data_IF_794894466761
#
_entry.id   IF_794894466761
#
_cell.length_a   1.000
_cell.length_b   1.000
_cell.length_c   1.000
_cell.angle_alpha   90.00
_cell.angle_beta   90.00
_cell.angle_gamma   90.00
#
_symmetry.space_group_name_H-M   'P 1'
#
loop_
_entity.id
_entity.type
_entity.pdbx_description
1 polymer ?
#
# COMPACT_ATOMS: atom_id res chain seq x y z
N UNK A 1 77.82 59.77 33.94
CA UNK A 1 77.38 58.53 34.58
C UNK A 1 75.30 58.39 34.36
N UNK A 2 74.84 58.95 33.25
CA UNK A 2 73.46 59.06 33.25
C UNK A 2 73.20 57.83 31.65
N UNK A 3 74.35 57.48 30.58
CA UNK A 3 74.16 56.62 29.29
C UNK A 3 74.31 55.60 29.87
N UNK A 4 74.55 54.72 30.53
CA UNK A 4 74.39 53.35 30.59
C UNK A 4 73.22 52.46 31.19
N UNK A 5 72.93 53.44 32.08
CA UNK A 5 71.61 53.33 32.57
C UNK A 5 70.32 52.68 31.63
N UNK A 6 70.20 53.60 30.71
CA UNK A 6 69.18 52.89 29.74
C UNK A 6 69.52 51.71 28.59
N UNK A 7 70.79 51.44 28.65
CA UNK A 7 71.19 50.20 28.35
C UNK A 7 70.71 48.20 29.10
N UNK A 8 71.25 48.73 30.59
CA UNK A 8 70.72 48.12 31.66
C UNK A 8 68.91 47.49 31.12
N UNK A 9 68.34 49.03 31.47
CA UNK A 9 66.85 48.87 31.50
C UNK A 9 66.82 47.98 30.04
N UNK A 10 67.21 48.35 29.29
CA UNK A 10 66.75 47.70 27.92
C UNK A 10 67.15 46.37 27.86
N UNK A 11 68.46 45.85 28.65
CA UNK A 11 68.89 44.32 28.41
C UNK A 11 67.67 43.85 30.20
N UNK A 12 67.12 44.27 30.51
CA UNK A 12 66.02 43.75 31.98
C UNK A 12 64.89 43.38 30.90
N UNK A 13 64.58 44.22 30.29
CA UNK A 13 63.45 44.26 29.34
C UNK A 13 63.17 42.55 28.70
N UNK A 14 64.59 42.67 27.75
CA UNK A 14 64.83 41.81 26.97
C UNK A 14 64.88 40.91 27.51
N UNK A 15 65.19 40.46 28.68
CA UNK A 15 65.68 39.15 29.61
C UNK A 15 64.02 38.53 30.16
N UNK A 16 63.33 39.57 30.69
CA UNK A 16 61.82 39.66 30.90
C UNK A 16 61.24 39.12 29.55
N UNK A 17 61.34 39.65 28.62
CA UNK A 17 60.18 39.21 27.07
C UNK A 17 61.21 37.80 26.80
N UNK A 18 62.27 37.53 26.95
CA UNK A 18 62.94 36.17 26.72
C UNK A 18 62.27 35.41 27.26
N UNK A 19 62.40 35.42 28.74
CA UNK A 19 61.82 34.13 30.25
C UNK A 19 60.40 34.38 29.69
N UNK A 20 59.22 35.58 29.21
CA UNK A 20 57.68 35.13 29.05
C UNK A 20 57.57 34.57 27.99
N UNK A 21 58.64 34.13 27.08
CA UNK A 21 58.21 33.75 25.48
C UNK A 21 59.00 32.44 25.86
N UNK A 22 60.28 32.18 26.79
CA UNK A 22 60.21 30.82 26.91
C UNK A 22 59.28 30.25 27.81
N UNK A 23 58.79 30.81 28.25
CA UNK A 23 57.79 30.11 29.54
C UNK A 23 56.12 29.88 28.89
N UNK A 24 56.08 30.78 27.44
CA UNK A 24 54.45 31.01 27.20
C UNK A 24 54.35 29.92 26.26
N UNK A 25 56.17 29.47 25.40
CA UNK A 25 55.50 28.34 24.84
C UNK A 25 55.31 26.88 24.89
N UNK A 26 55.03 26.65 26.46
CA UNK A 26 55.49 25.30 26.97
C UNK A 26 54.11 24.77 27.01
N UNK A 27 52.74 25.35 27.16
CA UNK A 27 51.37 24.98 27.42
C UNK A 27 51.18 23.90 26.82
N UNK A 28 51.79 22.89 27.18
CA UNK A 28 51.34 21.58 27.03
C UNK A 28 49.48 21.62 26.64
N UNK A 29 48.57 21.51 25.24
CA UNK A 29 47.45 21.50 24.85
C UNK A 29 47.26 20.56 25.41
N UNK A 30 46.28 20.46 26.81
CA UNK A 30 45.53 19.29 27.30
C UNK A 30 44.12 19.09 26.57
N UNK A 31 44.59 18.00 25.73
CA UNK A 31 43.46 17.50 24.61
C UNK A 31 42.28 16.67 25.88
N UNK A 32 41.21 16.97 25.79
CA UNK A 32 40.08 16.72 26.88
C UNK A 32 39.85 15.36 26.12
N UNK A 33 39.59 14.54 26.56
CA UNK A 33 39.17 12.89 25.81
C UNK A 33 37.77 12.51 26.72
N UNK A 34 36.81 12.16 26.21
CA UNK A 34 35.36 12.12 26.63
C UNK A 34 35.57 9.95 25.91
N UNK A 35 35.18 9.75 26.90
CA UNK A 35 34.95 8.25 27.00
C UNK A 35 34.04 7.66 26.64
N UNK A 36 33.52 6.52 26.74
CA UNK A 36 32.69 5.57 26.73
C UNK A 36 32.91 4.48 26.62
N UNK A 37 32.35 3.70 27.87
CA UNK A 37 32.60 2.17 28.49
C UNK A 37 32.03 0.89 27.24
N UNK A 38 32.36 0.37 27.06
CA UNK A 38 31.99 -0.53 26.38
C UNK A 38 31.11 -1.59 27.73
N UNK A 39 29.63 -1.81 27.05
CA UNK A 39 29.14 -2.37 27.88
C UNK A 39 28.32 -4.08 27.87
N UNK A 40 27.80 -4.42 28.50
CA UNK A 40 27.38 -6.04 28.18
C UNK A 40 25.73 -5.47 27.98
N UNK A 41 24.92 -6.32 26.96
CA UNK A 41 23.66 -6.02 27.37
C UNK A 41 22.84 -6.63 25.97
N UNK A 42 21.47 -6.62 25.91
CA UNK A 42 20.74 -6.81 24.62
C UNK A 42 20.71 -5.65 23.80
N UNK A 43 20.78 -6.01 22.48
CA UNK A 43 20.90 -5.29 21.17
C UNK A 43 19.52 -5.71 20.54
N UNK A 44 18.76 -4.92 20.03
CA UNK A 44 17.23 -4.84 19.00
C UNK A 44 17.31 -4.46 17.82
N UNK A 45 17.72 -4.76 16.55
CA UNK A 45 17.77 -4.47 15.44
C UNK A 45 16.13 -4.41 15.47
N UNK A 46 15.51 -2.92 14.51
CA UNK A 46 14.23 -2.77 14.32
C UNK A 46 13.94 -1.92 13.51
N UNK A 47 12.72 -2.52 12.56
CA UNK A 47 12.32 -1.33 11.29
C UNK A 47 11.54 -0.27 12.04
N UNK A 48 11.30 0.69 12.03
CA UNK A 48 10.69 1.98 12.18
C UNK A 48 10.15 2.18 11.09
N UNK A 49 8.73 2.14 11.11
CA UNK A 49 7.70 2.31 10.04
C UNK A 49 6.59 3.34 10.27
N UNK A 50 6.03 3.84 9.36
CA UNK A 50 4.54 4.49 10.15
C UNK A 50 3.67 3.71 8.77
N UNK A 51 2.43 3.75 9.24
CA UNK A 51 1.60 3.35 8.42
C UNK A 51 -0.47 3.72 9.07
N UNK A 52 -1.01 3.12 8.63
CA UNK A 52 -2.52 3.51 8.80
C UNK A 52 -3.11 2.02 8.86
N UNK A 53 -3.81 2.42 10.31
CA UNK A 53 -5.18 1.47 10.57
C UNK A 53 -6.43 1.47 9.31
N UNK A 54 -6.70 0.32 9.06
CA UNK A 54 -7.93 0.06 8.16
C UNK A 54 -8.63 -1.58 8.69
N UNK A 55 -9.86 -1.40 8.23
CA UNK A 55 -10.39 -2.84 8.84
C UNK A 55 -9.82 -3.58 7.61
N UNK A 56 -10.26 -5.21 8.38
CA UNK A 56 -9.92 -6.25 7.27
C UNK A 56 -10.37 -5.96 6.20
N UNK A 57 -11.01 -5.93 5.70
CA UNK A 57 -12.76 -5.81 5.08
C UNK A 57 -13.74 -4.43 5.02
N UNK A 58 -13.14 -3.79 3.98
CA UNK A 58 -13.40 -2.60 3.55
C UNK A 58 -14.78 -2.61 2.25
N UNK A 59 -15.76 -2.05 2.51
CA UNK A 59 -16.64 -2.63 0.84
C UNK A 59 -16.79 -1.22 0.65
N UNK A 60 -16.86 -0.55 -0.44
CA UNK A 60 -17.38 0.84 -0.85
C UNK A 60 -18.74 0.44 -1.61
N UNK A 61 -20.06 0.56 -1.36
CA UNK A 61 -21.13 0.79 -1.70
C UNK A 61 -21.61 1.83 -2.92
N UNK A 62 -21.85 1.67 -3.68
CA UNK A 62 -21.89 3.16 -4.66
C UNK A 62 -23.39 2.47 -5.84
N UNK A 63 -23.70 3.85 -6.73
CA UNK A 63 -24.74 3.93 -7.11
C UNK A 63 -24.77 2.94 -8.71
N UNK A 64 -25.74 2.05 -8.88
CA UNK A 64 -25.57 1.81 -10.59
C UNK A 64 -26.35 2.24 -11.58
N UNK A 65 -27.15 3.45 -11.12
CA UNK A 65 -27.93 4.17 -11.70
C UNK A 65 -28.28 5.70 -11.01
N UNK A 66 -28.62 6.60 -12.07
CA UNK A 66 -27.78 8.36 -12.09
C UNK A 66 -29.23 8.52 -11.42
N UNK A 67 -29.28 9.49 -10.39
CA UNK A 67 -30.74 9.65 -9.49
C UNK A 67 -30.46 10.96 -8.64
N UNK A 68 -31.82 11.30 -8.50
CA UNK A 68 -31.61 12.03 -6.64
C UNK A 68 -31.63 10.97 -5.33
N UNK A 69 -30.96 11.29 -4.83
CA UNK A 69 -31.23 10.66 -3.28
C UNK A 69 -32.81 10.62 -2.80
N UNK A 70 -33.12 10.26 -2.42
CA UNK A 70 -34.47 10.34 -1.89
C UNK A 70 -34.36 10.21 -0.63
N UNK A 71 -33.88 8.98 -0.17
CA UNK A 71 -33.58 8.82 1.29
C UNK A 71 -32.40 8.09 1.65
N UNK A 72 -31.93 8.50 2.89
CA UNK A 72 -30.50 7.43 3.50
C UNK A 72 -31.41 7.08 4.60
N UNK A 73 -31.04 5.84 4.55
CA UNK A 73 -31.45 4.94 6.13
C UNK A 73 -30.81 4.40 7.29
N UNK A 74 -29.57 4.76 6.79
CA UNK A 74 -28.22 4.58 8.22
C UNK A 74 -27.56 5.65 7.62
N UNK A 75 -26.96 6.44 8.92
CA UNK A 75 -25.90 7.22 9.26
C UNK A 75 -24.12 6.86 9.56
N UNK A 76 -23.83 7.26 10.08
CA UNK A 76 -22.46 7.02 10.31
C UNK A 76 -22.15 6.09 11.55
N UNK A 77 -21.50 5.18 11.92
CA UNK A 77 -21.52 4.19 12.86
C UNK A 77 -22.88 3.48 12.92
N UNK A 78 -23.68 3.31 11.88
CA UNK A 78 -24.73 2.35 12.13
C UNK A 78 -24.51 1.25 11.33
N UNK A 79 -24.99 0.10 12.14
CA UNK A 79 -25.13 -1.59 12.20
C UNK A 79 -25.49 -1.86 11.03
N UNK A 80 -25.26 -2.41 9.70
CA UNK A 80 -26.02 -3.09 8.73
C UNK A 80 -25.73 -4.39 8.72
N UNK A 81 -27.01 -5.00 7.83
CA UNK A 81 -26.63 -6.66 7.76
C UNK A 81 -26.96 -6.75 5.89
N UNK A 82 -25.95 -7.68 5.26
CA UNK A 82 -26.09 -7.95 4.32
C UNK A 82 -27.71 -7.62 3.88
N UNK A 83 -27.89 -7.19 2.59
CA UNK A 83 -29.15 -7.08 1.85
C UNK A 83 -29.87 -6.15 2.61
N UNK A 84 -29.66 -5.11 3.66
CA UNK A 84 -30.12 -4.40 4.84
C UNK A 84 -30.86 -3.08 3.29
N UNK A 85 -31.07 -2.01 3.36
CA UNK A 85 -31.38 -0.77 2.96
C UNK A 85 -30.56 0.11 2.90
N UNK A 86 -29.57 0.53 2.63
CA UNK A 86 -29.11 1.52 2.78
C UNK A 86 -29.21 3.16 2.30
N UNK A 87 -29.75 3.20 1.22
CA UNK A 87 -30.36 4.67 0.75
C UNK A 87 -31.60 4.09 -0.34
N UNK A 88 -32.07 5.03 -0.91
CA UNK A 88 -33.12 5.34 -2.24
C UNK A 88 -33.11 5.94 -3.10
N UNK A 89 -32.59 5.91 -4.16
CA UNK A 89 -32.91 7.17 -5.41
C UNK A 89 -34.06 7.20 -5.63
N UNK A 90 -34.57 8.25 -5.81
CA UNK A 90 -36.59 8.85 -6.48
C UNK A 90 -36.27 7.42 -7.67
N UNK A 91 -37.51 6.89 -7.53
CA UNK A 91 -37.84 5.89 -8.11
C UNK A 91 -38.65 6.09 -9.12
N UNK A 92 -39.26 7.34 -9.40
CA UNK A 92 -40.48 8.07 -9.93
C UNK A 92 -40.43 7.19 -11.49
N UNK A 93 -38.64 8.21 -11.97
CA UNK A 93 -38.63 8.06 -13.33
C UNK A 93 -38.36 6.29 -14.12
N UNK A 94 -38.07 5.61 -12.93
CA UNK A 94 -37.25 4.38 -13.61
C UNK A 94 -39.20 3.33 -13.47
N UNK A 95 -40.05 3.87 -12.40
CA UNK A 95 -41.29 3.48 -12.15
C UNK A 95 -41.96 3.62 -13.77
N UNK A 96 -41.64 5.32 -14.36
CA UNK A 96 -42.39 5.51 -15.72
C UNK A 96 -42.26 4.50 -16.46
N UNK A 97 -40.60 4.46 -16.75
CA UNK A 97 -40.06 3.64 -17.63
C UNK A 97 -40.81 1.38 -17.60
N UNK A 98 -41.32 1.63 -16.12
CA UNK A 98 -41.14 -0.18 -16.22
C UNK A 98 -42.95 0.35 -16.78
N UNK A 99 -43.54 0.82 -16.21
CA UNK A 99 -44.92 1.14 -17.15
C UNK A 99 -45.00 1.39 -18.17
N UNK A 100 -44.05 1.95 -18.72
CA UNK A 100 -44.11 2.26 -20.25
C UNK A 100 -43.69 0.60 -21.00
N UNK A 101 -42.78 -0.24 -20.30
CA UNK A 101 -42.30 -1.27 -20.86
C UNK A 101 -43.56 -2.47 -20.83
N UNK A 102 -44.38 -2.20 -19.88
CA UNK A 102 -45.62 -3.05 -19.43
C UNK A 102 -46.50 -2.91 -20.64
N UNK A 103 -46.86 -1.83 -20.39
CA UNK A 103 -47.52 -1.14 -21.65
C UNK A 103 -47.93 -1.99 -23.06
N UNK A 104 -46.10 -1.65 -23.84
CA UNK A 104 -45.65 -1.96 -24.79
C UNK A 104 -45.42 -3.78 -24.58
N UNK A 105 -45.24 -4.35 -23.94
CA UNK A 105 -44.90 -5.44 -23.78
C UNK A 105 -47.10 -6.40 -23.78
N UNK A 106 -48.15 -5.64 -23.36
CA UNK A 106 -49.11 -5.73 -23.77
C UNK A 106 -49.98 -6.03 -25.08
N UNK A 107 -49.40 -4.76 -25.56
CA UNK A 107 -49.49 -4.01 -27.05
C UNK A 107 -49.17 -5.39 -28.11
N UNK A 108 -47.99 -5.98 -27.61
CA UNK A 108 -47.14 -7.02 -28.35
C UNK A 108 -47.78 -8.07 -27.99
N UNK A 109 -48.40 -8.40 -26.95
CA UNK A 109 -49.27 -9.57 -26.64
C UNK A 109 -50.87 -9.61 -26.94
N UNK A 110 -51.43 -8.42 -27.51
CA UNK A 110 -52.41 -8.36 -28.20
C UNK A 110 -52.30 -8.48 -30.15
N UNK A 111 -51.45 -7.76 -30.39
CA UNK A 111 -50.88 -8.33 -31.63
C UNK A 111 -50.63 -9.92 -32.15
N UNK A 112 -49.60 -10.51 -31.23
CA UNK A 112 -49.68 -12.10 -30.96
C UNK A 112 -51.03 -12.50 -31.49
N UNK A 113 -51.86 -12.17 -30.20
CA UNK A 113 -53.36 -13.13 -30.39
C UNK A 113 -54.00 -12.63 -31.71
N UNK A 114 -53.95 -11.70 -32.16
CA UNK A 114 -54.37 -11.14 -33.38
C UNK A 114 -53.95 -11.84 -34.91
N UNK A 115 -52.73 -11.75 -34.86
CA UNK A 115 -51.82 -12.92 -35.69
C UNK A 115 -52.19 -14.21 -35.76
N UNK A 116 -52.38 -14.75 -34.02
CA UNK A 116 -52.67 -16.59 -33.77
C UNK A 116 -54.17 -16.82 -34.38
N UNK A 117 -55.30 -15.95 -34.12
CA UNK A 117 -56.31 -15.60 -34.54
C UNK A 117 -56.58 -15.73 -36.51
N UNK A 118 -55.86 -14.75 -36.92
CA UNK A 118 -55.30 -15.11 -38.36
C UNK A 118 -55.24 -16.18 -38.95
N UNK A 119 -53.90 -16.70 -38.35
CA UNK A 119 -53.53 -18.19 -38.69
C UNK A 119 -54.39 -19.28 -38.38
N UNK A 120 -55.74 -18.92 -37.77
CA UNK A 120 -56.75 -19.98 -37.03
C UNK A 120 -57.80 -20.09 -38.85
N UNK A 121 -57.71 -18.87 -38.98
CA UNK A 121 -58.62 -18.46 -40.09
C UNK A 121 -58.12 -18.80 -41.43
N UNK A 122 -57.05 -18.87 -41.23
CA UNK A 122 -56.52 -19.03 -42.74
C UNK A 122 -56.48 -20.71 -42.92
N UNK A 123 -56.40 -21.50 -41.88
CA UNK A 123 -56.41 -22.82 -41.51
C UNK A 123 -57.58 -23.32 -42.09
N UNK A 124 -59.17 -22.78 -41.49
CA UNK A 124 -60.13 -22.93 -41.59
C UNK A 124 -60.36 -23.12 -43.14
N UNK A 125 -60.17 -21.77 -43.51
CA UNK A 125 -60.66 -21.75 -45.38
C UNK A 125 -59.55 -22.79 -46.25
N UNK A 126 -58.41 -23.18 -45.76
CA UNK A 126 -57.73 -24.31 -46.07
C UNK A 126 -58.34 -25.58 -46.24
N UNK A 127 -58.87 -25.89 -44.93
CA UNK A 127 -59.61 -27.28 -45.04
C UNK A 127 -60.75 -27.07 -46.02
N UNK A 128 -61.38 -25.94 -46.36
CA UNK A 128 -62.69 -25.97 -47.05
C UNK A 128 -61.87 -25.79 -48.54
N UNK A 129 -61.01 -25.64 -48.70
CA UNK A 129 -60.18 -25.62 -50.38
C UNK A 129 -59.97 -27.22 -50.45
N UNK A 130 -59.30 -27.52 -49.50
CA UNK A 130 -58.57 -29.11 -49.48
C UNK A 130 -60.12 -29.71 -50.12
N UNK A 131 -60.77 -29.74 -48.94
CA UNK A 131 -61.99 -30.57 -49.37
C UNK A 131 -62.52 -30.75 -50.87
N UNK A 132 -62.80 -29.22 -50.90
CA UNK A 132 -62.99 -29.01 -52.84
C UNK A 132 -62.24 -29.73 -53.61
N UNK A 133 -60.62 -29.19 -53.61
CA UNK A 133 -59.30 -30.08 -54.43
C UNK A 133 -59.71 -31.34 -54.00
N UNK A 134 -60.30 -32.56 -52.90
CA UNK A 134 -60.45 -34.09 -52.99
C UNK A 134 -61.16 -34.26 -53.85
N UNK A 135 -62.63 -33.43 -53.85
CA UNK A 135 -63.92 -33.85 -54.35
C UNK A 135 -63.54 -33.59 -55.79
N UNK A 136 -63.36 -32.55 -56.72
CA UNK A 136 -62.93 -32.08 -57.67
C UNK A 136 -62.26 -33.49 -58.61
N UNK A 137 -60.92 -34.17 -57.79
CA UNK A 137 -60.44 -34.87 -58.07
C UNK A 137 -60.63 -36.39 -58.22
N UNK A 138 -61.87 -36.58 -57.71
CA UNK A 138 -62.62 -37.83 -57.34
C UNK A 138 -63.71 -37.98 -58.75
N UNK A 139 -64.56 -36.23 -58.89
CA UNK A 139 -65.14 -36.24 -60.11
C UNK A 139 -64.30 -36.48 -61.25
N UNK A 140 -63.35 -35.95 -61.46
CA UNK A 140 -62.45 -36.38 -62.68
C UNK A 140 -62.03 -37.69 -62.45
N UNK A 141 -61.58 -38.15 -62.16
CA UNK A 141 -61.50 -39.39 -62.18
C UNK A 141 -62.78 -40.88 -62.45
N UNK A 142 -63.69 -39.90 -62.19
CA UNK A 142 -65.02 -40.54 -62.90
C UNK A 142 -65.26 -40.39 -64.27
N UNK A 143 -64.76 -39.64 -64.69
CA UNK A 143 -64.82 -38.33 -65.82
C UNK A 143 -65.98 -37.76 -65.83
N UNK A 144 -66.21 -37.10 -65.09
CA UNK A 144 -67.79 -36.16 -64.54
C UNK A 144 -67.04 -34.41 -64.51
N UNK A 145 -66.39 -34.38 -64.57
CA UNK A 145 -65.92 -32.79 -64.36
C UNK A 145 -64.65 -32.98 -65.34
N UNK A 146 -64.23 -31.05 -65.64
CA UNK A 146 -62.99 -31.18 -66.75
C UNK A 146 -62.02 -31.10 -66.00
N UNK A 147 -60.63 -30.99 -66.72
CA UNK A 147 -59.43 -31.51 -66.56
C UNK A 147 -59.24 -29.48 -65.62
N UNK A 148 -59.53 -28.85 -66.52
CA UNK A 148 -59.72 -27.27 -66.51
C UNK A 148 -60.22 -26.82 -64.81
N UNK A 149 -61.57 -27.83 -64.16
CA UNK A 149 -61.59 -27.44 -63.14
C UNK A 149 -60.82 -27.98 -61.67
N UNK A 150 -60.36 -28.93 -62.26
CA UNK A 150 -59.42 -29.78 -61.14
C UNK A 150 -57.97 -29.07 -61.37
N UNK A 151 -57.73 -28.05 -62.00
CA UNK A 151 -56.64 -27.78 -61.85
C UNK A 151 -57.05 -26.02 -61.32
N UNK A 152 -57.88 -25.87 -61.60
CA UNK A 152 -58.44 -24.71 -60.87
C UNK A 152 -58.91 -24.97 -59.18
N UNK A 153 -59.07 -25.67 -59.09
CA UNK A 153 -59.40 -26.26 -57.42
C UNK A 153 -57.80 -26.85 -56.98
N UNK A 154 -57.36 -27.48 -57.75
CA UNK A 154 -55.48 -27.28 -56.91
C UNK A 154 -54.94 -26.30 -56.87
N UNK A 155 -55.06 -25.04 -57.96
CA UNK A 155 -54.35 -23.60 -57.72
C UNK A 155 -55.21 -22.88 -56.52
N UNK A 156 -56.40 -23.21 -56.37
CA UNK A 156 -57.05 -22.76 -54.95
C UNK A 156 -56.58 -23.05 -53.73
N UNK A 157 -56.30 -24.45 -53.89
CA UNK A 157 -55.73 -24.96 -52.68
C UNK A 157 -54.19 -24.64 -52.20
N UNK A 158 -53.06 -24.61 -53.19
CA UNK A 158 -52.13 -24.40 -53.33
C UNK A 158 -52.13 -22.87 -52.60
N UNK A 159 -52.65 -22.42 -53.01
CA UNK A 159 -52.76 -20.92 -53.04
C UNK A 159 -53.22 -20.05 -51.59
N UNK A 160 -54.41 -21.18 -51.03
CA UNK A 160 -54.79 -21.32 -49.71
C UNK A 160 -53.59 -21.76 -48.36
N UNK A 161 -52.54 -22.93 -49.55
CA UNK A 161 -51.83 -23.40 -48.29
C UNK A 161 -50.41 -22.40 -48.36
N UNK A 162 -50.17 -21.74 -49.29
CA UNK A 162 -49.04 -20.40 -49.22
C UNK A 162 -49.70 -19.53 -48.20
N UNK A 163 -50.62 -19.37 -48.24
CA UNK A 163 -51.67 -18.32 -47.27
C UNK A 163 -51.54 -18.47 -45.59
N UNK A 164 -51.38 -19.45 -45.74
CA UNK A 164 -51.49 -20.57 -43.68
C UNK A 164 -49.78 -20.21 -43.73
N UNK A 165 -48.95 -20.95 -44.70
CA UNK A 165 -47.49 -20.23 -44.18
C UNK A 165 -47.27 -18.78 -43.92
N UNK A 166 -47.59 -18.02 -44.49
CA UNK A 166 -47.62 -16.55 -44.48
C UNK A 166 -48.20 -15.97 -43.17
N UNK A 167 -49.60 -16.58 -42.96
CA UNK A 167 -49.57 -16.07 -41.90
C UNK A 167 -49.20 -17.45 -40.49
N UNK A 168 -48.73 -17.90 -40.66
CA UNK A 168 -47.36 -18.93 -39.34
C UNK A 168 -46.19 -17.95 -39.29
N UNK A 169 -45.49 -17.25 -40.40
CA UNK A 169 -44.47 -16.57 -40.38
C UNK A 169 -45.19 -15.28 -39.85
N UNK A 170 -46.32 -14.53 -39.76
CA UNK A 170 -46.42 -13.19 -38.85
C UNK A 170 -46.68 -13.86 -37.74
N UNK A 171 -47.37 -15.22 -36.87
CA UNK A 171 -46.91 -15.76 -35.48
C UNK A 171 -45.85 -15.79 -35.47
N UNK A 172 -44.60 -16.14 -36.14
CA UNK A 172 -43.84 -16.45 -35.59
C UNK A 172 -43.00 -14.40 -35.09
N UNK A 173 -43.13 -14.18 -36.30
CA UNK A 173 -42.79 -12.71 -35.73
C UNK A 173 -42.92 -11.76 -34.89
N UNK A 174 -44.65 -12.37 -34.49
CA UNK A 174 -45.16 -11.35 -33.51
C UNK A 174 -45.07 -11.80 -32.08
N UNK A 175 -44.11 -13.60 -32.11
CA UNK A 175 -43.78 -14.06 -31.02
C UNK A 175 -42.44 -13.27 -30.54
N UNK A 176 -41.76 -13.35 -31.61
CA UNK A 176 -40.19 -12.53 -31.64
C UNK A 176 -40.19 -10.99 -30.92
N UNK A 177 -41.21 -10.45 -31.28
CA UNK A 177 -42.01 -8.81 -30.63
C UNK A 177 -42.61 -8.81 -29.65
N UNK A 178 -42.89 -10.21 -28.80
CA UNK A 178 -43.44 -10.57 -27.24
C UNK A 178 -42.17 -10.57 -26.46
N UNK A 179 -41.27 -11.41 -27.41
CA UNK A 179 -39.56 -11.71 -26.51
C UNK A 179 -38.94 -10.44 -26.59
N UNK A 180 -38.79 -9.70 -27.46
CA UNK A 180 -38.13 -8.25 -27.66
C UNK A 180 -38.64 -7.24 -26.44
N UNK A 181 -39.74 -7.47 -26.36
CA UNK A 181 -40.86 -6.30 -25.74
C UNK A 181 -40.35 -6.94 -23.56
N UNK A 182 -40.62 -8.35 -23.89
CA UNK A 182 -40.15 -8.73 -22.82
C UNK A 182 -39.33 -8.41 -21.99
N UNK A 183 -37.87 -8.68 -23.04
CA UNK A 183 -36.64 -8.30 -22.86
C UNK A 183 -36.18 -6.50 -22.18
N UNK A 184 -37.15 -6.12 -22.83
CA UNK A 184 -37.19 -4.37 -22.48
C UNK A 184 -37.48 -4.51 -21.30
N UNK A 185 -39.06 -4.73 -21.18
CA UNK A 185 -39.38 -4.52 -19.62
C UNK A 185 -37.92 -5.43 -18.27
N UNK A 186 -37.71 -6.26 -18.98
CA UNK A 186 -37.22 -6.45 -17.99
C UNK A 186 -35.81 -5.94 -17.11
N UNK A 187 -34.90 -5.07 -18.33
CA UNK A 187 -34.29 -4.17 -18.77
C UNK A 187 -34.60 -2.90 -17.21
N UNK A 188 -35.77 -2.75 -17.69
CA UNK A 188 -36.96 -1.29 -17.20
C UNK A 188 -36.81 -1.91 -15.73
N UNK A 189 -36.76 -3.28 -15.34
CA UNK A 189 -37.35 -3.24 -14.00
C UNK A 189 -36.23 -3.55 -13.07
N UNK A 190 -34.85 -4.03 -13.68
CA UNK A 190 -33.25 -4.21 -13.32
C UNK A 190 -33.26 -2.76 -13.18
N UNK A 191 -33.62 -1.91 -13.88
CA UNK A 191 -32.90 -0.17 -13.29
C UNK A 191 -34.06 0.41 -12.43
N UNK A 192 -34.81 -0.52 -12.04
CA UNK A 192 -35.86 0.21 -10.68
C UNK A 192 -35.19 -0.59 -9.61
N UNK A 193 -34.81 -1.38 -9.37
CA UNK A 193 -34.46 -2.29 -8.60
C UNK A 193 -32.67 -1.80 -8.28
N UNK A 194 -32.17 -1.28 -8.95
CA UNK A 194 -30.53 -0.70 -8.80
C UNK A 194 -30.88 0.85 -8.39
N UNK A 195 -32.18 1.58 -7.72
CA UNK A 195 -32.91 2.57 -7.21
C UNK A 195 -32.69 2.45 -5.56
N UNK A 196 -33.03 1.12 -4.98
CA UNK A 196 -32.61 0.87 -3.71
C UNK A 196 -31.49 0.16 -3.66
N UNK A 197 -30.39 1.45 -2.75
CA UNK A 197 -29.56 0.39 -3.16
C UNK A 197 -29.09 -0.43 -1.08
N UNK A 198 -28.48 -1.66 -1.49
CA UNK A 198 -28.17 -2.43 -0.58
C UNK A 198 -27.29 -2.88 0.02
N UNK A 199 -26.83 -3.01 1.29
CA UNK A 199 -25.72 -3.56 2.00
C UNK A 199 -25.40 -4.69 1.21
N UNK A 200 -24.11 -5.12 0.46
CA UNK A 200 -23.51 -6.35 0.11
C UNK A 200 -23.05 -7.31 1.14
N UNK A 201 -22.59 -6.60 2.84
CA UNK A 201 -21.77 -7.67 3.90
C UNK A 201 -22.80 -7.03 4.96
N UNK A 202 -22.36 -7.92 6.11
CA UNK A 202 -22.87 -7.44 7.35
C UNK A 202 -21.62 -6.24 7.70
N UNK A 203 -22.01 -5.56 8.62
CA UNK A 203 -20.56 -4.69 8.63
C UNK A 203 -21.27 -3.05 9.44
N UNK A 204 -20.43 -2.21 9.77
CA UNK A 204 -20.31 -0.87 10.15
C UNK A 204 -20.37 0.32 9.10
N UNK A 205 -21.34 0.82 9.03
CA UNK A 205 -21.02 2.04 7.92
C UNK A 205 -20.03 3.00 8.43
N UNK A 206 -18.98 3.49 8.03
CA UNK A 206 -17.89 4.31 8.42
C UNK A 206 -17.63 5.53 7.60
N UNK A 207 -18.04 5.24 6.24
CA UNK A 207 -18.55 6.85 5.41
C UNK A 207 -19.36 6.44 5.27
N UNK A 208 -19.69 7.93 5.20
CA UNK A 208 -20.87 8.54 4.41
C UNK A 208 -21.09 9.94 3.34
N UNK A 209 -20.50 9.85 2.28
CA UNK A 209 -20.53 10.57 1.05
C UNK A 209 -21.16 11.29 0.25
N UNK A 210 -22.74 11.00 0.41
CA UNK A 210 -23.98 11.43 0.20
C UNK A 210 -24.78 12.30 0.92
N UNK A 211 -25.66 12.91 0.60
CA UNK A 211 -26.97 13.84 1.39
C UNK A 211 -28.16 13.48 1.13
N UNK A 212 -29.56 13.66 1.60
CA UNK A 212 -30.32 13.67 1.00
C UNK A 212 -30.56 14.97 -0.12
N UNK A 213 -31.49 14.74 -1.06
CA UNK A 213 -31.21 16.00 -2.26
C UNK A 213 -29.98 15.65 -3.01
N UNK A 214 -29.13 15.39 -2.67
CA UNK A 214 -28.13 15.31 -3.58
C UNK A 214 -28.03 13.99 -5.10
N UNK A 215 -27.69 15.18 -6.13
CA UNK A 215 -27.78 14.26 -7.28
C UNK A 215 -26.52 13.23 -7.62
N UNK A 216 -27.00 11.73 -8.10
CA UNK A 216 -25.56 11.30 -7.91
C UNK A 216 -25.77 10.60 -9.49
N UNK A 217 -24.34 10.77 -10.35
CA UNK A 217 -24.27 10.47 -11.77
C UNK A 217 -23.24 8.95 -11.88
N UNK A 218 -23.83 8.09 -11.97
CA UNK A 218 -23.13 6.74 -12.43
C UNK A 218 -22.75 6.49 -13.80
N UNK A 219 -22.29 7.81 -15.15
CA UNK A 219 -22.45 7.62 -15.91
C UNK A 219 -20.69 7.32 -16.12
N UNK A 220 -19.54 7.96 -15.35
CA UNK A 220 -17.97 8.07 -15.78
C UNK A 220 -17.64 7.21 -14.68
N UNK A 221 -18.25 7.28 -13.40
CA UNK A 221 -17.80 6.48 -12.03
C UNK A 221 -19.19 6.44 -11.32
N UNK A 222 -18.87 5.19 -10.91
CA UNK A 222 -19.79 4.87 -9.89
C UNK A 222 -19.32 5.27 -8.53
N UNK A 223 -20.27 6.41 -8.12
CA UNK A 223 -20.00 7.28 -7.08
C UNK A 223 -20.16 6.56 -5.80
N UNK A 224 -19.14 6.66 -5.14
CA UNK A 224 -19.09 5.89 -3.49
C UNK A 224 -20.32 7.02 -3.09
N UNK A 225 -21.21 5.55 -2.43
CA UNK A 225 -22.52 6.36 -1.44
C UNK A 225 -22.14 6.30 -0.20
N UNK A 226 -21.68 4.77 0.75
CA UNK A 226 -21.28 4.70 2.18
C UNK A 226 -19.72 3.73 1.69
N UNK A 227 -19.02 3.74 2.89
CA UNK A 227 -18.26 2.88 3.20
C UNK A 227 -18.31 1.99 4.21
N UNK A 228 -18.67 0.79 4.76
CA UNK A 228 -18.72 -0.02 4.67
C UNK A 228 -17.81 -1.03 5.76
N UNK A 229 -16.69 -1.61 6.39
CA UNK A 229 -16.74 -2.21 7.35
C UNK A 229 -16.93 -3.27 7.67
N UNK A 230 -16.43 -4.50 7.31
CA UNK A 230 -17.50 -5.34 7.64
C UNK A 230 -16.69 -6.43 9.46
N UNK A 231 -15.57 -5.92 9.68
CA UNK A 231 -15.72 -6.13 11.52
C UNK A 231 -14.52 -5.34 11.75
N UNK A 232 -14.46 -4.33 12.80
CA UNK A 232 -14.09 -3.65 13.70
C UNK A 232 -13.01 -4.12 14.77
N UNK A 233 -13.50 -5.49 14.88
CA UNK A 233 -12.79 -6.20 16.18
C UNK A 233 -11.44 -7.09 15.66
N UNK A 234 -11.07 -7.01 14.46
CA UNK A 234 -9.51 -7.35 13.61
C UNK A 234 -9.88 -6.12 12.80
N UNK A 235 -8.44 -5.89 12.55
CA UNK A 235 -7.85 -4.78 11.85
C UNK A 235 -6.11 -4.72 11.15
N UNK A 236 -6.09 -4.78 10.79
CA UNK A 236 -4.64 -4.20 9.83
C UNK A 236 -4.32 -3.04 9.74
N UNK A 237 -2.78 -2.90 10.01
CA UNK A 237 -1.99 -2.15 9.76
C UNK A 237 -1.58 -2.10 8.63
N UNK A 238 -1.45 -1.25 7.68
CA UNK A 238 -0.82 -1.05 6.10
C UNK A 238 0.18 0.01 6.43
N UNK A 239 1.68 -0.54 6.88
CA UNK A 239 2.50 -0.27 7.04
C UNK A 239 3.76 0.09 6.00
N UNK A 240 3.77 1.10 5.70
CA UNK A 240 5.03 1.22 4.29
C UNK A 240 6.19 1.46 4.99
N UNK A 241 6.83 -0.05 4.46
CA UNK A 241 8.66 -0.37 4.52
C UNK A 241 9.07 0.28 3.49
N UNK A 242 10.58 0.35 3.97
CA UNK A 242 11.71 0.67 2.57
C UNK A 242 12.68 -0.83 2.32
N UNK A 243 12.50 -0.71 0.98
CA UNK A 243 12.94 -1.70 -0.25
C UNK A 243 14.28 -2.41 1.07
N UNK A 244 15.13 -1.22 1.62
CA UNK A 244 16.22 -1.49 2.30
C UNK A 244 16.19 -2.93 3.76
N UNK A 245 15.00 -2.91 3.91
CA UNK A 245 14.49 -3.69 5.37
C UNK A 245 13.61 -4.67 4.94
N UNK A 246 12.62 -4.52 3.68
CA UNK A 246 11.75 -5.79 3.62
C UNK A 246 12.39 -6.73 3.68
N UNK A 247 13.59 -7.38 3.20
CA UNK A 247 14.15 -8.76 2.94
C UNK A 247 14.44 -9.11 4.69
N UNK A 248 14.19 -8.45 5.56
CA UNK A 248 14.52 -8.89 6.53
C UNK A 248 12.93 -9.35 7.33
N UNK A 249 12.07 -8.29 7.60
CA UNK A 249 10.68 -8.95 7.31
C UNK A 249 10.01 -10.01 7.01
N UNK A 250 9.65 -11.20 8.30
CA UNK A 250 9.10 -12.39 8.20
C UNK A 250 7.71 -12.34 8.66
N UNK A 251 7.10 -12.70 7.88
CA UNK A 251 5.56 -13.35 8.47
C UNK A 251 5.23 -14.21 9.63
N UNK A 252 4.68 -13.58 10.27
CA UNK A 252 4.44 -14.12 11.58
C UNK A 252 5.10 -13.95 12.88
N UNK A 253 5.63 -12.84 12.32
CA UNK A 253 6.86 -11.89 13.30
C UNK A 253 5.98 -10.74 14.10
N UNK A 254 5.98 -11.22 15.56
CA UNK A 254 5.02 -10.39 16.67
C UNK A 254 5.93 -8.91 16.24
N UNK A 255 5.35 -7.34 16.01
CA UNK A 255 5.63 -6.36 16.36
C UNK A 255 4.88 -5.64 17.47
N UNK A 256 4.97 -4.35 17.64
CA UNK A 256 4.41 -3.51 18.79
C UNK A 256 4.17 -2.31 17.61
N UNK A 257 2.90 -1.57 18.03
CA UNK A 257 2.37 -0.36 16.93
C UNK A 257 1.67 1.05 18.41
N UNK A 258 2.15 2.23 18.27
CA UNK A 258 1.78 3.07 19.09
C UNK A 258 0.60 3.78 18.08
N UNK A 259 -0.28 4.36 18.19
CA UNK A 259 -1.05 5.76 17.39
C UNK A 259 -1.00 6.83 18.63
N UNK A 260 -0.76 7.57 17.88
CA UNK A 260 -1.69 8.98 18.52
C UNK A 260 -2.17 9.66 19.27
N UNK A 261 -3.55 8.79 19.15
CA UNK A 261 -4.77 8.75 19.90
C UNK A 261 -4.32 8.43 21.49
N UNK A 262 -3.81 7.37 21.83
CA UNK A 262 -3.26 6.74 22.86
C UNK A 262 -2.22 6.78 23.00
N UNK A 263 -0.72 7.52 23.27
CA UNK A 263 0.39 7.70 23.23
C UNK A 263 0.94 6.60 24.52
N UNK A 264 0.43 6.59 25.22
CA UNK A 264 0.69 5.71 26.51
C UNK A 264 0.51 4.14 26.13
N UNK A 265 0.10 4.05 25.67
CA UNK A 265 -0.42 2.18 24.73
C UNK A 265 -0.40 1.81 24.31
N UNK A 266 0.82 0.50 24.61
CA UNK A 266 1.33 0.23 23.18
C UNK A 266 0.51 -1.80 22.78
N UNK A 267 0.42 -1.20 21.48
CA UNK A 267 -0.46 -2.81 20.83
C UNK A 267 0.21 -3.54 20.27
N UNK A 268 -0.52 -4.26 20.15
CA UNK A 268 0.70 -5.39 19.83
C UNK A 268 0.26 -6.59 18.27
N UNK A 269 0.59 -6.90 17.59
CA UNK A 269 0.11 -7.28 16.10
C UNK A 269 0.79 -8.22 15.66
N UNK A 270 1.02 -8.97 14.64
CA UNK A 270 1.65 -10.03 13.70
C UNK A 270 1.40 -9.38 12.59
N UNK A 271 2.78 -9.66 11.59
CA UNK A 271 3.34 -9.46 10.25
C UNK A 271 2.47 -10.83 9.71
N UNK A 272 1.15 -9.87 9.09
CA UNK A 272 0.25 -10.98 8.16
C UNK A 272 1.08 -11.27 6.96
N UNK A 273 1.38 -10.25 6.26
CA UNK A 273 2.01 -10.84 4.55
C UNK A 273 2.94 -9.12 4.78
N UNK A 274 3.77 -9.44 3.60
CA UNK A 274 4.48 -8.44 2.71
C UNK A 274 4.19 -8.62 1.30
N UNK A 275 3.24 -7.35 1.04
CA UNK A 275 2.83 -6.83 -0.18
C UNK A 275 4.15 -7.08 -1.36
N UNK A 276 4.05 -7.98 -2.72
CA UNK A 276 5.52 -7.36 -3.86
C UNK A 276 5.03 -6.79 -4.74
N UNK A 277 4.00 -5.95 -4.61
CA UNK A 277 3.44 -4.62 -4.99
C UNK A 277 4.48 -3.62 -4.79
N UNK A 278 4.98 -2.78 -5.08
CA UNK A 278 5.97 -1.47 -4.79
C UNK A 278 5.35 -0.90 -4.81
N UNK A 279 5.10 0.39 -4.37
CA UNK A 279 4.83 1.75 -4.25
C UNK A 279 6.01 2.87 -4.55
N UNK A 280 6.09 3.56 -5.26
CA UNK A 280 7.57 4.62 -5.70
C UNK A 280 6.91 6.08 -5.10
N UNK A 281 7.36 6.82 -4.28
CA UNK A 281 6.73 8.07 -4.00
C UNK A 281 8.13 8.91 -3.92
N UNK A 282 8.46 9.98 -4.66
CA UNK A 282 9.17 11.15 -4.96
C UNK A 282 10.70 10.14 -5.29
N UNK A 283 10.56 8.63 -5.73
CA UNK A 283 11.99 8.00 -6.29
C UNK A 283 12.18 7.48 -5.17
N UNK A 284 11.29 7.28 -4.04
CA UNK A 284 11.52 6.09 -2.52
C UNK A 284 10.83 4.92 -3.06
N UNK A 285 11.02 3.84 -3.10
CA UNK A 285 10.86 2.49 -3.45
C UNK A 285 10.43 1.86 -1.85
N UNK A 286 8.85 1.72 -1.80
CA UNK A 286 8.21 1.77 -0.61
C UNK A 286 7.47 0.36 -0.81
N UNK A 287 7.17 -1.15 0.19
CA UNK A 287 6.41 -1.90 0.03
C UNK A 287 5.50 -1.72 1.55
N UNK A 288 4.32 -2.31 1.20
CA UNK A 288 3.35 -2.40 2.07
C UNK A 288 3.21 -3.54 2.82
N UNK A 289 3.78 -3.54 4.47
CA UNK A 289 3.97 -4.86 4.88
C UNK A 289 2.10 -4.46 6.00
N UNK A 290 1.74 -5.70 5.96
CA UNK A 290 0.46 -6.20 6.59
C UNK A 290 0.78 -6.51 8.21
N UNK A 291 0.04 -5.89 8.85
CA UNK A 291 0.08 -5.87 10.53
C UNK A 291 -1.39 -6.27 10.60
N UNK A 292 -1.50 -7.52 11.07
CA UNK A 292 -2.47 -7.99 12.16
C UNK A 292 -2.62 -7.85 13.54
N UNK A 293 -3.90 -7.44 14.13
CA UNK A 293 -4.18 -7.27 15.14
C UNK A 293 -5.79 -7.66 15.38
N UNK A 294 -5.71 -7.32 17.15
CA UNK A 294 -7.19 -7.41 17.64
C UNK A 294 -7.36 -6.02 18.10
N UNK A 295 -8.54 -5.93 18.17
CA UNK A 295 -9.47 -4.24 18.37
C UNK A 295 -10.45 -4.71 19.56
N UNK A 296 -10.38 -5.78 20.58
CA UNK A 296 -11.52 -6.13 21.45
C UNK A 296 -12.28 -4.56 22.18
N UNK A 297 -11.62 -3.93 22.27
CA UNK A 297 -12.54 -2.73 23.10
C UNK A 297 -12.89 -1.46 21.72
N UNK A 298 -12.92 -2.00 20.08
CA UNK A 298 -12.88 -1.10 19.37
C UNK A 298 -12.70 0.49 19.91
N UNK A 299 -11.29 0.24 20.32
CA UNK A 299 -10.94 1.98 20.61
C UNK A 299 -9.91 2.47 19.45
N UNK A 300 -9.39 1.81 18.78
CA UNK A 300 -9.16 2.17 17.14
C UNK A 300 -9.73 2.28 15.90
N UNK A 301 -9.71 3.07 15.72
CA UNK A 301 -10.74 3.85 14.31
C UNK A 301 -10.00 3.20 13.03
N UNK A 302 -10.45 3.04 11.59
CA UNK A 302 -10.03 3.52 10.29
C UNK A 302 -9.46 4.55 10.13
N UNK A 303 -8.21 4.56 9.49
CA UNK A 303 -7.47 5.88 9.16
C UNK A 303 -6.90 6.66 9.88
N UNK A 304 -6.85 5.78 11.41
CA UNK A 304 -5.68 6.52 12.30
C UNK A 304 -4.14 5.83 11.59
N UNK A 305 -3.50 6.97 12.07
CA UNK A 305 -2.06 6.90 12.22
C UNK A 305 -1.10 5.61 13.34
N UNK A 306 -0.54 4.65 12.88
CA UNK A 306 0.04 3.56 13.26
C UNK A 306 1.85 3.74 13.04
N UNK A 307 2.33 4.39 14.50
CA UNK A 307 4.00 3.99 14.49
C UNK A 307 4.14 2.75 14.80
N UNK A 308 4.91 2.08 13.76
CA UNK A 308 5.04 0.43 14.37
C UNK A 308 6.41 0.31 14.55
N UNK A 309 7.17 -0.57 15.11
CA UNK A 309 8.14 -1.27 15.55
C UNK A 309 8.24 -2.59 15.06
N UNK A 310 9.24 -3.37 14.07
CA UNK A 310 9.15 -4.41 13.80
C UNK A 310 10.68 -4.76 13.85
N UNK A 311 10.90 -5.84 15.27
CA UNK A 311 11.93 -6.60 15.29
C UNK A 311 12.43 -7.69 14.48
N UNK A 312 13.41 -6.83 13.92
CA UNK A 312 13.97 -7.60 12.70
C UNK A 312 15.25 -8.86 13.17
N UNK A 313 15.63 -8.52 14.35
CA UNK A 313 17.07 -9.45 14.87
C UNK A 313 17.39 -8.71 16.95
N UNK A 314 17.31 -10.05 17.40
CA UNK A 314 17.68 -9.77 18.28
C UNK A 314 18.90 -10.61 19.43
N UNK A 315 19.91 -10.14 19.33
CA UNK A 315 20.55 -10.56 20.45
C UNK A 315 20.98 -10.39 21.81
N UNK A 316 21.32 -11.35 22.69
CA UNK A 316 21.07 -10.98 23.91
C UNK A 316 22.40 -11.40 24.55
N UNK A 317 22.83 -10.35 25.70
CA UNK A 317 24.01 -10.65 26.51
C UNK A 317 25.56 -10.38 25.86
N UNK A 318 25.35 -9.67 24.21
CA UNK A 318 26.92 -9.57 23.64
C UNK A 318 27.24 -8.00 24.42
N UNK A 319 28.60 -8.12 23.82
CA UNK A 319 29.34 -6.28 24.18
C UNK A 319 28.98 -5.75 22.91
N UNK A 320 28.76 -4.58 23.64
CA UNK A 320 28.21 -3.15 22.97
C UNK A 320 28.83 -2.13 23.19
N UNK A 321 29.38 -1.37 21.89
CA UNK A 321 29.71 -0.22 22.05
C UNK A 321 29.05 0.73 20.99
N UNK A 322 28.55 2.56 21.76
CA UNK A 322 28.42 3.17 21.15
C UNK A 322 28.53 3.75 19.73
N UNK A 323 27.92 3.74 18.60
CA UNK A 323 28.46 4.14 17.31
C UNK A 323 29.18 5.48 17.05
N UNK A 324 29.20 6.14 18.72
CA UNK A 324 29.96 7.67 18.66
C UNK A 324 31.27 7.33 18.15
N UNK A 325 31.36 6.45 19.11
CA UNK A 325 33.20 5.66 19.18
C UNK A 325 33.93 4.65 18.32
N UNK A 326 32.74 4.38 17.12
CA UNK A 326 32.91 3.91 15.46
C UNK A 326 33.09 4.88 14.99
N UNK A 327 32.75 6.53 15.07
CA UNK A 327 33.12 7.33 14.17
C UNK A 327 34.37 7.89 14.47
N UNK A 328 34.88 8.06 15.79
CA UNK A 328 36.05 8.90 16.13
C UNK A 328 37.56 8.65 15.57
N UNK A 329 38.20 9.45 15.23
CA UNK A 329 39.16 9.74 14.22
C UNK A 329 40.04 10.24 15.43
N UNK A 330 40.77 9.59 15.79
CA UNK A 330 42.40 10.68 16.50
C UNK A 330 42.76 11.81 15.92
N UNK A 331 43.28 12.53 16.78
CA UNK A 331 43.96 14.13 16.08
C UNK A 331 45.26 14.08 16.09
N UNK A 332 45.26 13.02 15.06
CA UNK A 332 47.17 12.34 14.90
C UNK A 332 47.42 12.71 13.65
N UNK A 333 48.52 12.57 13.12
CA UNK A 333 48.59 12.87 11.80
C UNK A 333 48.79 11.31 10.95
N UNK A 334 48.55 10.94 9.51
CA UNK A 334 48.28 9.57 8.65
C UNK A 334 49.25 9.33 9.46
N UNK A 335 50.89 9.43 9.13
CA UNK A 335 51.63 8.37 9.38
C UNK A 335 52.20 7.95 10.92
N UNK A 336 51.45 8.82 11.78
CA UNK A 336 51.27 8.29 13.50
C UNK A 336 49.74 7.02 13.57
N UNK A 337 49.53 7.18 12.87
CA UNK A 337 47.89 6.35 12.86
C UNK A 337 48.36 4.87 11.72
N UNK A 338 49.44 5.62 10.91
CA UNK A 338 49.81 3.87 9.95
C UNK A 338 50.73 3.25 10.73
N UNK A 339 51.55 4.43 12.03
CA UNK A 339 52.93 3.37 12.83
C UNK A 339 52.32 2.85 13.67
N UNK A 340 50.82 3.03 14.50
CA UNK A 340 50.08 2.71 15.50
C UNK A 340 49.52 0.93 14.98
N UNK A 341 49.19 1.65 13.86
CA UNK A 341 48.22 -0.07 12.70
C UNK A 341 49.20 -1.08 12.49
N UNK A 342 50.67 -0.53 11.95
CA UNK A 342 51.61 -1.77 12.04
C UNK A 342 51.88 -2.16 13.28
N UNK A 343 51.91 -1.60 14.14
CA UNK A 343 52.91 -1.80 15.51
C UNK A 343 51.62 -2.76 16.31
N UNK A 344 50.51 -2.72 16.00
CA UNK A 344 49.03 -3.46 16.34
C UNK A 344 48.59 -4.71 15.27
N UNK A 345 49.74 -4.49 13.98
CA UNK A 345 48.93 -5.64 13.40
C UNK A 345 48.00 -5.43 12.19
N UNK A 346 47.51 -4.26 12.40
CA UNK A 346 46.05 -4.17 11.55
C UNK A 346 46.82 -3.32 10.02
N UNK A 347 46.11 -4.28 9.20
CA UNK A 347 46.09 -3.97 8.17
C UNK A 347 45.14 -3.00 7.36
N UNK A 348 45.43 -1.52 6.66
CA UNK A 348 44.45 -0.65 6.19
C UNK A 348 44.02 -0.72 5.19
N UNK A 349 44.85 -2.04 4.08
CA UNK A 349 44.19 -2.01 2.92
C UNK A 349 42.82 -3.24 2.55
N UNK A 350 42.41 -3.68 4.43
CA UNK A 350 41.21 -4.55 4.50
C UNK A 350 40.10 -3.44 5.11
N UNK A 351 40.67 -2.68 5.39
CA UNK A 351 39.72 -1.34 6.00
C UNK A 351 39.00 -0.55 4.89
N UNK A 352 39.96 -0.39 3.53
CA UNK A 352 39.70 0.26 2.60
C UNK A 352 38.58 -0.39 1.62
N UNK A 353 38.41 -1.74 1.90
CA UNK A 353 37.53 -2.34 0.56
C UNK A 353 35.87 -2.24 1.42
N UNK A 354 35.96 -1.97 2.96
CA UNK A 354 34.65 -2.45 3.53
C UNK A 354 33.90 -0.98 3.15
N UNK A 355 35.09 0.32 2.66
CA UNK A 355 34.34 1.55 2.43
C UNK A 355 34.02 1.89 1.21
N UNK A 356 34.84 1.17 0.26
CA UNK A 356 34.71 1.56 -1.23
C UNK A 356 33.32 1.23 -1.85
N UNK A 357 32.65 0.09 -1.07
CA UNK A 357 31.18 -0.35 -1.57
C UNK A 357 30.01 0.79 -1.42
N UNK A 358 29.98 1.85 -1.50
CA UNK A 358 29.02 2.38 -0.90
C UNK A 358 29.10 4.07 -1.68
N UNK A 359 29.72 3.88 -3.40
CA UNK A 359 29.42 4.82 -4.12
C UNK A 359 28.77 4.12 -5.38
N UNK A 360 27.92 5.32 -5.63
CA UNK A 360 26.78 4.09 -6.98
C UNK A 360 27.26 4.75 -8.27
N UNK A 361 28.15 3.74 -9.04
CA UNK A 361 28.34 3.85 -10.02
C UNK A 361 27.40 3.54 -11.01
N UNK A 362 27.03 4.26 -11.80
CA UNK A 362 26.14 3.73 -12.71
C UNK A 362 26.05 2.83 -13.96
N UNK A 363 26.17 1.32 -13.72
CA UNK A 363 25.51 0.76 -14.70
C UNK A 363 24.66 -0.86 -14.27
N UNK A 364 23.95 -0.83 -15.09
CA UNK A 364 23.24 -2.19 -14.82
C UNK A 364 23.13 -3.15 -15.42
N UNK A 365 24.33 -3.92 -14.80
CA UNK A 365 24.13 -5.40 -14.86
C UNK A 365 24.82 -6.19 -13.38
N UNK A 366 24.00 -7.02 -12.79
CA UNK A 366 24.71 -8.17 -12.06
C UNK A 366 23.85 -8.47 -10.98
N UNK A 367 23.47 -9.90 -10.86
CA UNK A 367 23.07 -10.40 -9.48
C UNK A 367 23.78 -10.07 -8.31
N UNK A 368 23.06 -9.13 -7.31
CA UNK A 368 23.75 -9.20 -6.19
C UNK A 368 23.48 -10.05 -4.88
N UNK A 369 24.15 -10.87 -5.10
CA UNK A 369 24.54 -11.54 -3.71
C UNK A 369 24.76 -10.95 -2.46
N UNK A 370 23.46 -10.33 -1.80
CA UNK A 370 24.22 -9.79 -0.45
C UNK A 370 24.89 -10.60 0.27
N UNK A 371 25.97 -10.36 0.40
CA UNK A 371 26.67 -10.78 1.55
C UNK A 371 26.65 -10.13 2.64
N UNK A 372 26.44 -11.21 3.95
CA UNK A 372 26.47 -10.20 5.45
C UNK A 372 27.57 -9.35 5.15
N UNK A 373 26.94 -7.74 5.93
CA UNK A 373 28.26 -6.97 6.21
C UNK A 373 28.37 -7.14 7.19
N UNK A 374 30.00 -8.30 7.31
CA UNK A 374 30.87 -8.24 8.40
C UNK A 374 31.74 -6.87 8.01
N UNK A 375 31.26 -5.49 9.02
CA UNK A 375 32.04 -4.86 8.21
C UNK A 375 32.89 -4.81 10.02
N UNK A 376 34.61 -4.90 9.27
CA UNK A 376 35.20 -4.37 10.85
C UNK A 376 35.11 -2.78 10.57
N UNK A 377 35.44 -2.96 11.80
CA UNK A 377 36.18 -1.51 12.26
C UNK A 377 37.35 -1.07 13.19
N UNK A 378 37.46 -0.26 13.07
CA UNK A 378 38.99 0.23 14.56
C UNK A 378 38.23 1.19 15.50
N UNK A 379 38.46 1.13 16.33
CA UNK A 379 37.90 1.57 18.19
C UNK A 379 39.49 1.71 18.70
N UNK A 380 38.75 3.04 19.52
CA UNK A 380 40.17 3.42 19.85
C UNK A 380 39.59 3.44 21.46
N UNK A 381 40.75 2.77 22.04
CA UNK A 381 40.83 2.08 23.74
C UNK A 381 41.60 3.64 24.55
N UNK A 382 41.08 3.79 25.55
CA UNK A 382 41.61 4.71 26.32
C UNK A 382 42.30 3.87 27.50
N UNK A 383 43.84 4.21 27.35
CA UNK A 383 44.57 3.88 29.30
C UNK A 383 44.41 4.49 29.71
N UNK A 384 44.89 4.10 31.35
CA UNK A 384 45.38 5.29 32.46
C UNK A 384 46.42 6.00 31.78
N UNK A 385 47.06 5.34 31.42
CA UNK A 385 48.31 6.33 30.98
C UNK A 385 48.55 7.07 30.22
N UNK A 386 46.95 7.41 29.56
CA UNK A 386 46.94 8.49 28.48
C UNK A 386 47.52 8.09 27.02
N UNK A 387 47.85 6.87 26.79
CA UNK A 387 47.38 5.75 25.69
C UNK A 387 46.40 5.77 25.17
N UNK A 388 46.29 5.59 23.79
CA UNK A 388 45.29 5.30 22.59
C UNK A 388 45.87 3.84 22.15
N UNK A 389 45.04 2.81 21.85
CA UNK A 389 44.89 1.55 21.27
C UNK A 389 44.18 1.07 20.56
N UNK A 390 44.65 1.35 18.98
CA UNK A 390 43.73 0.93 18.29
C UNK A 390 43.36 -0.57 18.22
N UNK A 391 41.83 -0.95 18.52
CA UNK A 391 41.58 -2.15 18.43
C UNK A 391 40.59 -2.42 17.09
N UNK A 392 40.94 -3.54 16.31
CA UNK A 392 39.78 -4.16 15.38
C UNK A 392 39.38 -4.93 15.98
N UNK A 393 37.70 -4.56 15.45
CA UNK A 393 36.62 -5.58 15.82
C UNK A 393 35.73 -5.60 14.77
N UNK A 394 34.99 -6.72 14.67
CA UNK A 394 34.38 -7.15 13.79
C UNK A 394 32.82 -6.84 14.32
N UNK A 395 32.01 -6.16 13.52
CA UNK A 395 30.87 -5.43 13.95
C UNK A 395 29.42 -6.54 13.67
N UNK A 396 28.51 -6.66 14.36
CA UNK A 396 27.19 -7.31 14.49
C UNK A 396 26.43 -6.42 14.15
N UNK A 397 25.22 -6.78 14.68
CA UNK A 397 23.98 -6.00 14.53
C UNK A 397 23.99 -4.83 15.19
N UNK A 398 23.32 -3.76 15.14
CA UNK A 398 23.07 -2.32 15.65
C UNK A 398 21.67 -1.70 15.66
N UNK A 399 21.60 -1.41 16.68
CA UNK A 399 20.27 -0.65 17.38
C UNK A 399 20.04 1.26 17.11
N UNK A 400 21.07 1.67 15.98
CA UNK A 400 21.68 2.93 15.76
C UNK A 400 22.02 3.94 16.85
N UNK A 401 22.06 2.95 18.14
CA UNK A 401 22.93 3.87 19.55
C UNK A 401 24.07 3.14 19.90
N UNK A 402 23.90 1.89 19.64
CA UNK A 402 25.08 0.83 20.00
C UNK A 402 25.19 -0.23 18.42
N UNK A 403 25.96 -0.72 19.04
CA UNK A 403 26.67 -1.79 17.79
C UNK A 403 27.17 -2.97 18.51
N UNK A 404 26.85 -3.96 18.26
CA UNK A 404 27.49 -5.43 18.61
C UNK A 404 28.57 -5.71 18.26
N UNK A 405 29.91 -5.98 19.41
CA UNK A 405 31.09 -6.92 18.74
C UNK A 405 31.10 -8.29 18.32
N UNK A 406 30.78 -8.57 17.35
CA UNK A 406 30.77 -10.20 17.35
C UNK A 406 31.65 -10.69 17.33
N UNK A 407 33.32 -9.99 17.09
CA UNK A 407 34.33 -10.32 17.23
C UNK A 407 35.53 -9.25 17.41
N UNK A 408 36.62 -9.69 18.14
CA UNK A 408 37.69 -8.81 18.86
C UNK A 408 38.81 -9.73 17.39
N UNK A 409 39.01 -8.71 16.92
CA UNK A 409 40.42 -9.81 15.67
C UNK A 409 41.42 -9.02 15.82
N UNK A 410 41.56 -8.03 16.50
CA UNK A 410 42.99 -7.72 17.45
C UNK A 410 43.00 -6.70 18.06
N UNK A 411 43.83 -6.55 18.89
CA UNK A 411 43.91 -5.78 20.21
C UNK A 411 43.31 -6.66 20.64
N UNK A 412 42.94 -6.04 22.57
CA UNK A 412 42.04 -6.62 23.49
C UNK A 412 40.77 -6.03 23.84
N UNK A 413 39.78 -6.40 23.90
CA UNK A 413 38.50 -5.58 24.69
C UNK A 413 38.12 -6.15 25.54
N UNK A 414 37.01 -5.76 26.59
CA UNK A 414 36.55 -6.44 27.63
C UNK A 414 35.43 -5.61 28.18
N UNK A 415 34.42 -5.79 28.53
CA UNK A 415 33.67 -5.48 29.21
C UNK A 415 34.34 -3.85 30.08
N UNK A 416 33.55 -3.01 30.43
CA UNK A 416 34.29 -1.91 31.18
C UNK A 416 35.22 -1.09 30.32
N UNK A 417 36.03 -1.54 29.41
CA UNK A 417 37.10 -1.08 28.74
C UNK A 417 36.39 0.50 28.79
N UNK A 418 37.30 1.68 28.34
CA UNK A 418 36.54 2.80 28.04
C UNK A 418 37.29 3.03 26.37
N UNK A 419 36.76 3.51 25.43
CA UNK A 419 36.74 4.06 24.49
C UNK A 419 36.44 5.48 24.00
N UNK A 420 37.67 6.05 23.51
CA UNK A 420 37.48 7.42 22.81
C UNK A 420 36.27 7.58 21.99
N UNK A 421 35.55 8.60 22.02
CA UNK A 421 34.48 9.02 22.05
C UNK A 421 34.24 10.28 21.09
N UNK A 422 35.12 10.87 21.61
CA UNK A 422 35.62 12.54 21.11
C UNK A 422 36.66 13.19 21.97
N UNK A 423 37.45 13.87 21.49
CA UNK A 423 38.31 15.07 21.79
C UNK A 423 37.81 16.24 21.50
N UNK A 424 38.11 16.94 22.30
CA UNK A 424 38.19 18.05 22.25
C UNK A 424 39.69 18.70 22.59
N UNK A 425 40.30 19.22 21.35
CA UNK A 425 41.62 20.20 21.34
C UNK A 425 41.38 21.49 22.29
N UNK A 426 42.30 21.51 23.20
CA UNK A 426 42.37 23.03 23.64
C UNK A 426 43.26 24.25 22.80
N UNK A 427 43.33 24.37 21.25
CA UNK A 427 44.28 25.23 20.84
C UNK A 427 43.84 26.25 21.34
N UNK A 428 45.09 26.98 21.99
CA UNK A 428 44.63 28.48 22.09
C UNK A 428 44.08 29.61 21.36
N UNK A 429 42.98 29.88 20.92
CA UNK A 429 42.59 30.99 20.49
C UNK A 429 43.87 32.07 19.85
N UNK A 430 44.32 32.40 19.17
CA UNK A 430 45.32 33.65 18.24
C UNK A 430 44.69 34.84 18.91
N UNK A 431 45.16 35.41 19.45
CA UNK A 431 44.61 36.71 19.61
C UNK A 431 44.76 37.69 18.51
N UNK A 432 43.09 38.12 18.00
CA UNK A 432 43.56 38.96 16.79
C UNK A 432 42.41 38.48 15.96
N UNK A 433 41.91 37.76 15.77
CA UNK A 433 40.23 37.60 15.07
C UNK A 433 39.44 38.36 15.47
N UNK A 434 38.76 39.70 15.51
CA UNK A 434 38.04 40.83 15.32
C UNK A 434 36.88 39.75 14.37
N UNK A 435 35.68 39.06 15.13
CA UNK A 435 34.77 38.74 13.90
C UNK A 435 34.02 40.32 13.44
N UNK A 436 34.19 40.24 12.14
CA UNK A 436 33.29 40.76 11.35
C UNK A 436 31.49 40.03 10.65
#
# INVERSE_FOLDING_TARGET
MKRNLKWLLLAGVLAVVAIFAAFGFNAKSQDQNFTAKVERGDIHDVVEATGTINAVITVQVGSQVSGVIAKLFVDFNSRVHKGDIVALIDPALFQGAVQQADADLNSAKANLLAARANLEKAKASLVQTKADYERARQLTQEKITSQQQLDLAKANYDSMNASVGGAEANVTQAEAQVTQKAAARSVAQTNLNYTVIRSPIDGTVVARNVDVGQTVAASLQAPTIFTIAQDLKKMLVYTKTDESDVGNIKPGKQVTFKVDAFPKETFHGAVSQVRMNPTTVQNVVTYDTMIEFDNPELKLFPGMTAYVTIPVATVQNVLKLPNTALRYKPPMSPEEIMRLYARYGIDEKQLETSSQAAQPDGTPESNITRVPRATSAVVWKWHPDNSMEPVKVSLGITDHAFTEIAAVEKGGLKENDSLVVRTISSKPAAPGAVRR
#
